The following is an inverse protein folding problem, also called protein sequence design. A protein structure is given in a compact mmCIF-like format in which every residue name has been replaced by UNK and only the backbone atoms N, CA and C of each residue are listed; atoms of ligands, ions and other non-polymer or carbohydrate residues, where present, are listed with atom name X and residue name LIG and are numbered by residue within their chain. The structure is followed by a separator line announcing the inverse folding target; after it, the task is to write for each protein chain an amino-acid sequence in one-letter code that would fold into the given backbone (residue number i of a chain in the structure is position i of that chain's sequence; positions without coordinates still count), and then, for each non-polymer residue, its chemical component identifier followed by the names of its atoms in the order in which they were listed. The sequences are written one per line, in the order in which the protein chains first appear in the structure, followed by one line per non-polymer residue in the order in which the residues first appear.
data_IF_530137052240
#
_entry.id   IF_530137052240
#
_cell.length_a   1.000
_cell.length_b   1.000
_cell.length_c   1.000
_cell.angle_alpha   90.00
_cell.angle_beta   90.00
_cell.angle_gamma   90.00
#
_symmetry.space_group_name_H-M   'P 1'
#
loop_
_entity.id
_entity.type
_entity.pdbx_description
1 polymer ?
#
# COMPACT_ATOMS: atom_id res chain seq x y z
N UNK A 1 -43.97 -3.07 -60.89
CA UNK A 1 -43.09 -2.90 -60.19
C UNK A 1 -43.42 -2.12 -59.20
N UNK A 2 -43.86 -2.57 -57.91
CA UNK A 2 -44.08 -1.54 -56.50
C UNK A 2 -43.35 -2.32 -55.47
N UNK A 3 -42.92 -1.99 -55.00
CA UNK A 3 -42.24 -3.00 -53.89
C UNK A 3 -42.48 -2.55 -52.43
N UNK A 4 -43.31 -3.57 -51.35
CA UNK A 4 -43.22 -3.21 -50.24
C UNK A 4 -42.38 -4.48 -49.19
N UNK A 5 -41.79 -4.24 -48.82
CA UNK A 5 -41.27 -5.38 -47.61
C UNK A 5 -41.64 -5.46 -46.71
N UNK A 6 -42.38 -6.07 -45.69
CA UNK A 6 -42.79 -6.04 -43.94
C UNK A 6 -42.52 -7.45 -43.53
N UNK A 7 -41.96 -7.08 -42.49
CA UNK A 7 -41.77 -7.80 -41.03
C UNK A 7 -40.05 -8.53 -41.04
N UNK A 8 -39.27 -7.56 -40.25
CA UNK A 8 -38.06 -8.43 -39.77
C UNK A 8 -38.93 -8.74 -38.16
N UNK A 9 -38.35 -9.98 -38.42
CA UNK A 9 -38.89 -10.83 -36.94
C UNK A 9 -38.09 -10.80 -35.89
N UNK A 10 -38.48 -10.32 -34.64
CA UNK A 10 -37.52 -10.37 -33.40
C UNK A 10 -37.01 -11.42 -33.06
N UNK A 11 -35.14 -11.27 -33.21
CA UNK A 11 -34.19 -12.33 -32.61
C UNK A 11 -33.70 -11.49 -31.44
N UNK A 12 -33.92 -12.09 -30.53
CA UNK A 12 -33.55 -12.14 -29.03
C UNK A 12 -32.45 -11.95 -28.89
N UNK A 13 -31.60 -11.14 -28.07
CA UNK A 13 -30.34 -11.07 -28.02
C UNK A 13 -29.80 -11.18 -27.05
N UNK A 14 -29.52 -13.02 -26.93
CA UNK A 14 -28.86 -13.67 -25.93
C UNK A 14 -27.33 -12.84 -25.28
N UNK A 15 -27.58 -11.46 -24.64
CA UNK A 15 -26.20 -11.25 -23.77
C UNK A 15 -25.29 -12.65 -23.28
N UNK A 16 -24.71 -12.76 -23.97
CA UNK A 16 -23.37 -13.94 -23.41
C UNK A 16 -22.68 -12.55 -22.52
N UNK A 17 -22.58 -12.66 -21.15
CA UNK A 17 -21.92 -12.35 -20.06
C UNK A 17 -20.17 -12.25 -20.62
N UNK A 18 -19.81 -11.36 -21.41
CA UNK A 18 -18.25 -12.17 -21.46
C UNK A 18 -17.36 -12.32 -20.02
N UNK A 19 -16.84 -13.29 -19.70
CA UNK A 19 -16.02 -13.54 -18.77
C UNK A 19 -15.64 -12.40 -18.34
N UNK A 20 -15.96 -11.42 -17.38
CA UNK A 20 -14.72 -10.48 -16.71
C UNK A 20 -13.62 -11.10 -16.97
N UNK A 21 -12.42 -11.11 -17.34
CA UNK A 21 -11.30 -11.80 -17.49
C UNK A 21 -10.70 -10.33 -16.16
N UNK A 22 -10.86 -10.47 -14.63
CA UNK A 22 -10.34 -10.27 -14.10
C UNK A 22 -8.74 -10.55 -14.14
N UNK A 23 -8.17 -9.53 -14.34
CA UNK A 23 -6.80 -10.13 -14.71
C UNK A 23 -5.92 -10.63 -13.80
N UNK A 24 -5.63 -11.67 -13.90
CA UNK A 24 -4.95 -12.78 -12.54
C UNK A 24 -3.60 -11.54 -12.38
N UNK A 25 -3.70 -11.84 -10.71
CA UNK A 25 -2.44 -10.66 -10.40
C UNK A 25 -1.04 -11.32 -10.82
N UNK A 26 -0.85 -11.10 -12.14
CA UNK A 26 0.03 -11.12 -13.11
C UNK A 26 1.69 -11.39 -11.78
N UNK A 27 1.81 -12.45 -11.41
CA UNK A 27 2.90 -12.49 -11.00
C UNK A 27 3.71 -11.26 -9.76
N UNK A 28 2.66 -10.64 -9.18
CA UNK A 28 2.65 -9.76 -8.20
C UNK A 28 3.50 -9.84 -6.70
N UNK A 29 3.69 -11.17 -6.21
CA UNK A 29 4.95 -11.46 -5.78
C UNK A 29 5.38 -12.78 -6.02
N UNK A 30 6.94 -12.72 -5.40
CA UNK A 30 7.33 -14.09 -5.80
C UNK A 30 8.37 -14.36 -4.43
N UNK A 31 8.79 -15.45 -4.27
CA UNK A 31 9.81 -15.88 -2.79
C UNK A 31 10.71 -14.97 -2.47
N UNK A 32 11.19 -13.43 -4.04
CA UNK A 32 11.72 -12.66 -3.44
C UNK A 32 11.47 -11.56 -3.31
N UNK A 33 9.65 -10.98 -2.89
CA UNK A 33 8.86 -10.12 -2.56
C UNK A 33 8.05 -10.34 -1.77
N UNK A 34 7.99 -11.04 -0.81
CA UNK A 34 6.96 -12.13 0.18
C UNK A 34 5.46 -10.93 0.51
N UNK A 35 6.01 -9.59 0.34
CA UNK A 35 4.98 -8.41 1.22
C UNK A 35 4.48 -7.71 -0.03
N UNK A 36 3.04 -6.97 0.28
CA UNK A 36 3.17 -5.40 -0.34
C UNK A 36 2.76 -4.76 1.03
N UNK A 37 3.18 -3.31 0.75
CA UNK A 37 3.24 -2.36 2.14
C UNK A 37 2.27 -1.38 1.06
N UNK A 38 0.80 -1.01 2.09
CA UNK A 38 -0.62 -0.62 1.34
C UNK A 38 -0.85 0.31 2.22
N UNK A 39 -2.02 1.35 2.18
CA UNK A 39 -2.90 2.00 2.74
C UNK A 39 -1.55 2.94 3.83
N UNK A 40 -0.69 3.29 3.13
CA UNK A 40 0.35 3.88 4.10
C UNK A 40 0.05 5.78 4.20
N UNK A 41 -0.14 5.91 5.34
CA UNK A 41 -0.50 7.40 5.60
C UNK A 41 0.53 8.02 6.86
N UNK A 42 1.41 8.93 6.21
CA UNK A 42 2.57 10.05 6.95
C UNK A 42 2.01 11.00 7.43
N UNK A 43 1.99 11.43 8.66
CA UNK A 43 1.45 12.70 9.23
C UNK A 43 2.14 13.49 10.06
N UNK A 44 2.93 14.64 9.68
CA UNK A 44 3.50 15.50 11.11
C UNK A 44 2.52 15.96 11.65
N UNK A 45 3.15 15.82 13.54
CA UNK A 45 2.47 16.20 14.87
C UNK A 45 2.83 17.46 14.77
N UNK A 46 2.65 18.89 15.18
CA UNK A 46 3.11 19.92 15.40
C UNK A 46 3.22 20.10 16.54
N UNK A 47 2.75 19.40 17.53
CA UNK A 47 2.52 19.66 18.68
C UNK A 47 4.04 18.98 19.48
N UNK A 48 4.14 17.73 18.81
CA UNK A 48 5.47 17.11 19.75
C UNK A 48 6.36 17.27 18.42
N UNK A 49 6.44 17.46 17.39
CA UNK A 49 7.27 17.43 16.57
C UNK A 49 7.53 16.11 16.17
N UNK A 50 7.07 15.26 15.89
CA UNK A 50 6.42 13.65 15.30
C UNK A 50 5.58 13.37 14.48
N UNK A 51 6.24 12.18 13.80
CA UNK A 51 5.78 11.64 12.70
C UNK A 51 4.82 10.62 12.93
N UNK A 52 3.38 10.92 12.87
CA UNK A 52 2.54 9.65 12.69
C UNK A 52 2.44 8.86 11.54
N UNK A 53 3.16 7.51 11.67
CA UNK A 53 3.29 6.91 10.67
C UNK A 53 2.22 5.73 11.09
N UNK A 54 1.77 5.42 9.43
CA UNK A 54 0.34 4.00 9.63
C UNK A 54 1.12 3.13 8.14
N UNK A 55 0.79 1.87 8.11
CA UNK A 55 0.73 1.33 6.62
C UNK A 55 -0.28 -0.16 7.20
N UNK A 56 -0.61 -1.17 5.97
CA UNK A 56 -0.62 -2.16 6.25
C UNK A 56 0.48 -3.49 5.18
N UNK A 57 0.78 -4.13 6.09
CA UNK A 57 1.37 -5.19 5.46
C UNK A 57 0.40 -6.67 5.15
N UNK A 58 0.84 -6.74 4.07
CA UNK A 58 0.17 -8.32 3.67
C UNK A 58 1.01 -9.24 3.16
N UNK A 59 0.96 -10.22 3.71
CA UNK A 59 1.72 -11.61 3.08
C UNK A 59 0.91 -12.38 2.31
N UNK A 60 0.99 -13.08 0.85
CA UNK A 60 0.76 -13.99 0.13
C UNK A 60 0.99 -15.77 0.42
N UNK A 61 0.11 -16.32 -0.04
CA UNK A 61 0.62 -17.48 -0.78
C UNK A 61 1.18 -17.95 -2.07
N UNK A 62 2.00 -18.76 -2.06
CA UNK A 62 2.70 -19.14 -3.81
C UNK A 62 1.53 -18.59 -4.85
N UNK A 63 0.39 -19.12 -4.52
CA UNK A 63 -0.60 -18.77 -6.05
C UNK A 63 -1.05 -17.18 -5.98
N UNK A 64 -0.34 -16.79 -5.03
CA UNK A 64 -0.49 -15.92 -4.89
C UNK A 64 -1.86 -14.35 -4.23
N UNK A 65 -2.71 -15.30 -3.86
CA UNK A 65 -3.51 -15.01 -2.97
C UNK A 65 -3.35 -14.21 -1.51
N UNK A 66 -4.15 -13.13 -0.90
CA UNK A 66 -3.71 -12.55 0.25
C UNK A 66 -3.63 -13.92 1.33
N UNK A 67 -2.54 -13.95 2.37
CA UNK A 67 -2.99 -15.04 3.31
C UNK A 67 -3.32 -14.36 4.55
N UNK A 68 -2.42 -13.17 4.57
CA UNK A 68 -2.21 -12.30 5.93
C UNK A 68 -2.32 -10.77 5.58
N UNK A 69 -3.21 -10.19 6.42
CA UNK A 69 -2.76 -8.91 6.47
C UNK A 69 -2.56 -7.97 7.91
N UNK A 70 -1.30 -7.37 8.41
CA UNK A 70 -1.18 -6.14 9.78
C UNK A 70 -1.17 -5.33 9.29
N UNK A 71 -1.55 -4.30 10.55
CA UNK A 71 -1.38 -3.10 10.65
C UNK A 71 -0.28 -2.90 10.98
N UNK A 72 0.55 -1.71 10.92
CA UNK A 72 1.97 -1.41 11.32
C UNK A 72 1.67 0.49 11.67
N UNK A 73 1.62 0.76 12.86
CA UNK A 73 1.91 2.14 13.43
C UNK A 73 2.32 2.60 14.42
N UNK A 74 3.27 3.64 14.28
CA UNK A 74 4.08 4.50 15.05
C UNK A 74 4.28 5.81 14.99
N UNK A 75 4.58 6.31 16.20
CA UNK A 75 4.69 7.70 16.43
C UNK A 75 6.07 8.35 16.36
N UNK A 76 6.54 8.27 15.05
CA UNK A 76 8.12 8.30 15.09
C UNK A 76 8.53 9.29 15.60
N UNK A 77 9.73 9.73 16.53
CA UNK A 77 10.34 10.79 16.88
C UNK A 77 11.68 10.98 16.48
N UNK A 78 11.86 11.83 15.17
CA UNK A 78 13.17 12.03 14.65
C UNK A 78 14.19 12.23 15.69
N UNK A 79 14.37 12.14 16.61
CA UNK A 79 15.37 12.16 18.07
C UNK A 79 15.65 10.79 18.37
N UNK A 80 15.04 9.71 18.21
CA UNK A 80 15.05 8.78 17.98
C UNK A 80 16.00 7.45 17.38
N UNK A 81 17.30 6.78 17.81
CA UNK A 81 18.16 6.61 16.88
C UNK A 81 17.01 5.97 15.85
N UNK A 82 17.48 5.69 14.21
CA UNK A 82 17.09 4.85 12.81
C UNK A 82 17.50 3.57 13.35
N UNK A 83 17.35 2.32 12.40
CA UNK A 83 18.34 1.41 11.95
C UNK A 83 17.46 0.10 13.21
N UNK A 84 17.68 -0.79 12.85
CA UNK A 84 17.01 -2.07 13.44
C UNK A 84 17.31 -2.27 14.94
N UNK A 85 17.93 -1.36 15.57
CA UNK A 85 17.96 -1.44 16.93
C UNK A 85 16.64 -0.76 17.72
N UNK A 86 16.01 -0.10 16.86
CA UNK A 86 14.46 0.69 17.01
C UNK A 86 13.49 -0.16 16.57
N UNK A 87 13.23 -1.15 16.53
CA UNK A 87 12.06 -1.88 15.59
C UNK A 87 11.02 -1.34 16.20
N UNK A 88 9.80 -1.08 15.77
CA UNK A 88 8.42 -0.97 16.06
C UNK A 88 7.60 -1.67 16.20
N UNK A 89 7.13 -2.43 16.46
CA UNK A 89 5.88 -3.59 16.43
C UNK A 89 4.94 -3.00 15.50
N UNK A 90 4.23 -4.30 14.90
CA UNK A 90 2.99 -4.23 14.36
C UNK A 90 1.81 -5.19 14.86
N UNK A 91 0.76 -4.81 14.70
CA UNK A 91 -0.56 -4.94 15.63
C UNK A 91 -0.58 -6.59 15.49
N UNK A 92 0.30 -7.74 14.71
CA UNK A 92 0.37 -8.93 14.81
C UNK A 92 2.01 -9.07 15.06
N UNK A 93 2.46 -9.45 16.04
CA UNK A 93 3.66 -9.69 16.60
C UNK A 93 5.19 -10.23 15.99
N UNK A 94 4.40 -11.16 14.90
CA UNK A 94 5.33 -11.62 14.18
C UNK A 94 5.58 -10.48 13.15
N UNK A 95 5.24 -9.53 12.97
CA UNK A 95 6.05 -8.35 12.14
C UNK A 95 6.45 -7.38 13.00
N UNK A 96 7.50 -6.67 12.79
CA UNK A 96 7.71 -5.46 12.90
C UNK A 96 8.43 -4.64 11.94
N UNK A 97 8.91 -3.54 11.95
CA UNK A 97 9.00 -2.63 11.12
C UNK A 97 10.59 -1.13 11.50
N UNK A 98 11.36 -0.71 10.49
CA UNK A 98 12.34 0.05 11.11
C UNK A 98 12.10 0.97 9.85
N UNK A 99 12.73 2.51 10.63
CA UNK A 99 13.64 3.14 9.34
C UNK A 99 15.26 3.03 9.38
N UNK A 100 15.31 2.82 8.43
CA UNK A 100 16.78 2.31 8.26
C UNK A 100 17.39 3.84 8.98
N UNK A 101 17.06 4.77 7.80
CA UNK A 101 18.24 6.03 8.09
C UNK A 101 17.21 7.02 8.80
N UNK A 102 15.86 6.59 9.52
CA UNK A 102 14.68 7.56 10.07
C UNK A 102 14.32 8.65 9.25
N UNK A 103 13.14 9.18 9.62
CA UNK A 103 11.90 9.66 9.09
C UNK A 103 12.78 11.42 8.71
N UNK A 104 13.62 11.58 7.79
CA UNK A 104 14.55 12.79 7.18
C UNK A 104 12.99 13.64 6.59
N UNK A 105 12.41 13.21 5.59
CA UNK A 105 11.43 13.84 5.15
C UNK A 105 10.10 12.97 4.50
N UNK A 106 8.69 13.76 4.31
CA UNK A 106 7.65 12.75 4.45
C UNK A 106 7.49 12.15 3.17
N UNK A 107 8.47 12.85 2.09
CA UNK A 107 8.44 12.59 0.62
C UNK A 107 9.26 11.31 0.43
N UNK A 108 10.21 11.07 0.96
CA UNK A 108 11.42 10.27 1.25
C UNK A 108 11.67 9.52 2.33
N UNK A 109 11.45 8.35 2.08
CA UNK A 109 12.48 7.52 3.47
C UNK A 109 12.30 6.06 3.15
N UNK A 110 13.20 5.69 3.37
CA UNK A 110 13.97 3.92 3.96
C UNK A 110 12.93 3.52 4.67
N UNK A 111 11.88 1.95 4.54
CA UNK A 111 11.21 1.29 5.33
C UNK A 111 11.65 -0.35 4.94
N UNK A 112 12.25 -0.35 6.33
CA UNK A 112 12.42 -1.60 6.03
C UNK A 112 11.31 -3.05 7.13
N UNK A 113 10.48 -3.93 6.34
CA UNK A 113 9.67 -4.37 7.60
C UNK A 113 10.09 -6.39 7.52
N UNK A 114 10.31 -6.28 8.86
CA UNK A 114 10.46 -8.26 9.28
C UNK A 114 9.27 -8.76 9.45
N UNK A 115 9.18 -9.95 9.31
CA UNK A 115 8.11 -10.93 8.85
C UNK A 115 8.43 -12.06 8.79
N UNK A 116 7.74 -13.04 8.88
CA UNK A 116 7.46 -14.65 9.32
C UNK A 116 8.65 -15.67 7.52
N UNK A 117 8.39 -14.54 6.52
CA UNK A 117 8.86 -15.14 5.12
C UNK A 117 10.72 -14.25 4.76
N UNK A 118 10.76 -13.58 6.15
CA UNK A 118 11.91 -12.87 5.71
C UNK A 118 11.81 -11.18 5.87
N UNK A 119 13.33 -10.46 5.75
CA UNK A 119 12.49 -8.80 6.01
C UNK A 119 12.79 -8.10 4.58
N UNK A 120 11.86 -7.94 4.18
CA UNK A 120 12.43 -6.62 3.13
C UNK A 120 12.61 -4.94 3.25
N UNK A 121 13.13 -4.88 2.18
CA UNK A 121 13.29 -3.17 2.63
C UNK A 121 13.43 -2.26 0.98
N UNK A 122 13.08 -1.15 1.26
CA UNK A 122 12.83 -0.13 0.04
C UNK A 122 12.54 1.24 0.51
N UNK A 123 12.38 1.79 -0.75
CA UNK A 123 12.18 3.43 -0.55
C UNK A 123 10.74 3.57 -0.62
N UNK A 124 10.21 4.53 -0.21
CA UNK A 124 8.89 5.08 -0.40
C UNK A 124 9.13 6.40 -0.85
N UNK A 125 9.09 6.51 -1.69
CA UNK A 125 9.08 7.86 -2.43
C UNK A 125 7.39 8.89 -3.21
N UNK A 126 7.51 10.04 -3.01
CA UNK A 126 6.31 10.86 -3.52
C UNK A 126 6.57 10.48 -5.16
N UNK A 127 5.29 10.57 -5.53
CA UNK A 127 4.30 10.14 -6.55
C UNK A 127 3.28 9.79 -6.69
N UNK A 128 2.98 9.02 -8.13
CA UNK A 128 1.48 8.40 -8.33
C UNK A 128 1.39 7.53 -7.64
N UNK A 129 1.80 6.78 -6.49
CA UNK A 129 1.76 6.13 -5.77
C UNK A 129 1.10 6.75 -4.38
N UNK A 130 1.97 7.50 -3.82
CA UNK A 130 2.14 7.91 -2.37
C UNK A 130 2.04 9.61 -2.36
N UNK A 131 1.47 10.21 -2.48
CA UNK A 131 1.04 11.83 -2.56
C UNK A 131 0.84 12.40 -1.32
N UNK A 132 1.80 13.94 -1.43
CA UNK A 132 1.82 14.64 -0.16
C UNK A 132 1.76 16.06 -0.63
N UNK A 133 1.52 16.42 1.20
CA UNK A 133 0.27 18.10 0.85
C UNK A 133 0.06 18.20 2.18
N UNK A 134 -0.49 19.56 2.38
CA UNK A 134 -1.16 20.01 3.52
C UNK A 134 -1.81 19.22 3.91
N UNK A 135 -2.33 18.82 5.23
CA UNK A 135 -3.04 18.16 5.87
C UNK A 135 -4.79 18.98 6.03
N UNK A 136 -5.61 18.30 4.89
CA UNK A 136 -6.78 18.71 4.38
C UNK A 136 -8.20 18.43 5.49
N UNK A 137 -7.56 16.96 6.92
CA UNK A 137 -8.47 16.64 7.55
C UNK A 137 -9.41 17.96 8.81
N UNK A 138 -10.16 16.97 9.54
CA UNK A 138 -10.48 17.82 10.58
C UNK A 138 -9.67 17.43 11.91
N UNK A 139 -8.31 16.60 11.91
CA UNK A 139 -7.78 16.69 13.47
C UNK A 139 -7.17 17.86 13.38
N UNK A 140 -6.79 18.36 14.47
CA UNK A 140 -6.17 19.52 14.97
C UNK A 140 -4.51 19.19 15.41
N UNK A 141 -3.42 19.80 15.00
CA UNK A 141 -2.04 19.43 15.25
C UNK A 141 -1.67 18.82 14.28
N UNK A 142 -1.73 18.69 13.25
CA UNK A 142 -1.49 17.99 11.66
C UNK A 142 -1.32 19.51 10.80
N UNK A 143 -0.11 19.53 10.50
CA UNK A 143 0.24 20.79 9.55
C UNK A 143 0.70 20.10 7.71
N UNK A 144 0.85 18.83 7.63
CA UNK A 144 1.22 18.06 6.36
C UNK A 144 0.94 16.43 6.67
N UNK A 145 0.54 15.75 5.67
CA UNK A 145 0.15 14.57 5.25
C UNK A 145 0.81 14.45 3.61
N UNK A 146 1.12 12.71 4.07
CA UNK A 146 1.64 12.30 2.78
C UNK A 146 0.71 10.59 2.93
N UNK A 147 -0.06 10.40 1.73
CA UNK A 147 -0.89 8.87 2.00
C UNK A 147 -0.44 8.30 0.53
N UNK A 148 -1.00 7.43 0.55
CA UNK A 148 -0.95 6.15 -0.65
C UNK A 148 -2.17 6.20 -1.34
N UNK A 149 -2.35 6.68 -3.29
CA UNK A 149 -3.41 7.09 -3.42
C UNK A 149 -4.33 5.75 -3.71
N UNK A 150 -5.39 5.68 -4.12
CA UNK A 150 -6.59 4.07 -4.70
C UNK A 150 -5.17 3.65 -5.07
N UNK A 151 -5.16 2.10 -4.73
CA UNK A 151 -4.28 0.99 -5.70
C UNK A 151 -2.32 1.41 -5.40
N UNK A 152 -2.04 2.58 -4.82
CA UNK A 152 -0.78 2.39 -4.57
C UNK A 152 -0.50 1.49 -3.47
N UNK A 153 0.64 -0.01 -4.14
CA UNK A 153 1.12 -0.44 -3.21
C UNK A 153 2.45 -0.31 -3.15
N UNK A 154 3.40 -1.01 -2.99
CA UNK A 154 5.07 -0.76 -2.95
C UNK A 154 5.32 -2.17 -2.55
N UNK A 155 6.20 -2.59 -3.57
CA UNK A 155 6.75 -3.88 -3.04
C UNK A 155 8.25 -4.37 -2.91
N UNK A 156 8.65 -4.40 -1.53
CA UNK A 156 10.00 -4.56 -1.75
C UNK A 156 11.01 -5.90 -1.73
N UNK A 157 11.85 -5.97 -1.74
CA UNK A 157 12.58 -7.06 -2.12
C UNK A 157 13.16 -7.66 -0.90
N UNK A 158 13.86 -8.96 -0.56
CA UNK A 158 14.22 -9.54 0.64
C UNK A 158 15.75 -9.19 0.39
N UNK A 159 16.14 -8.68 1.81
CA UNK A 159 17.43 -8.55 2.01
C UNK A 159 18.54 -9.64 2.99
#
# INVERSE_FOLDING_TARGET
MKATLAAIALSAVSALAAPTTQPSPTKRQDAGHPYTISFISLRHLTESNTYNFQFTATNYFDNGDPHFSTTCQTAWNPSVPAGPENPQPCAYDAFSFYFPSGIQTLQNYGLTLVGPNGTVSGEIVSGPKYQCGPYEGQIGGIDYECKSTNGGWFVFPLV
#
